data_IF_403758720645
#
_entry.id   IF_403758720645
#
_cell.length_a   1.000
_cell.length_b   1.000
_cell.length_c   1.000
_cell.angle_alpha   90.00
_cell.angle_beta   90.00
_cell.angle_gamma   90.00
#
_symmetry.space_group_name_H-M   'P 1'
#
loop_
_entity.id
_entity.type
_entity.pdbx_description
1 polymer ?
#
# COMPACT_ATOMS: atom_id res chain seq x y z
N UNK A 1 6.38 -34.44 -24.85
CA UNK A 1 5.78 -34.71 -23.73
C UNK A 1 6.21 -33.58 -22.63
N UNK A 2 4.55 -33.80 -21.86
CA UNK A 2 4.71 -32.32 -21.00
C UNK A 2 5.33 -32.67 -19.68
N UNK A 3 5.79 -31.93 -18.86
CA UNK A 3 6.40 -32.16 -17.78
C UNK A 3 6.51 -30.37 -17.00
N UNK A 4 7.20 -30.82 -15.26
CA UNK A 4 7.76 -29.99 -14.35
C UNK A 4 9.04 -30.07 -14.43
N UNK A 5 9.78 -29.37 -14.07
CA UNK A 5 11.13 -28.68 -13.72
C UNK A 5 10.93 -28.99 -12.43
N UNK A 6 11.63 -30.22 -11.69
CA UNK A 6 11.93 -30.41 -10.24
C UNK A 6 13.18 -29.53 -9.80
N UNK A 7 14.30 -29.93 -10.15
CA UNK A 7 15.19 -28.82 -9.94
C UNK A 7 15.84 -29.15 -11.12
N UNK A 8 16.87 -27.19 -10.64
CA UNK A 8 18.24 -27.05 -11.78
C UNK A 8 19.46 -26.58 -11.09
N UNK A 9 20.51 -27.55 -11.69
CA UNK A 9 21.63 -26.32 -11.27
C UNK A 9 22.10 -25.92 -11.79
N UNK A 10 22.15 -24.41 -11.64
CA UNK A 10 22.70 -23.34 -12.65
C UNK A 10 24.39 -23.59 -12.79
N UNK A 11 25.03 -23.88 -12.43
CA UNK A 11 26.82 -23.97 -11.71
C UNK A 11 27.13 -25.46 -12.67
N UNK A 12 26.36 -26.43 -12.36
CA UNK A 12 26.66 -27.61 -13.63
C UNK A 12 25.91 -28.02 -14.91
N UNK A 13 24.53 -27.35 -14.91
CA UNK A 13 23.83 -27.11 -15.86
C UNK A 13 22.82 -28.04 -15.90
N UNK A 14 22.55 -29.12 -14.96
CA UNK A 14 22.29 -30.33 -14.95
C UNK A 14 20.86 -30.27 -14.14
N UNK A 15 19.71 -30.68 -14.58
CA UNK A 15 18.11 -30.82 -14.17
C UNK A 15 17.42 -31.84 -14.34
N UNK A 16 16.60 -31.88 -13.60
CA UNK A 16 15.47 -33.02 -13.00
C UNK A 16 14.43 -32.50 -13.74
N UNK A 17 13.60 -33.12 -14.48
CA UNK A 17 12.27 -32.88 -15.13
C UNK A 17 11.01 -34.11 -14.39
N UNK A 18 9.62 -33.95 -14.27
CA UNK A 18 8.71 -34.99 -13.94
C UNK A 18 7.67 -34.77 -15.14
N UNK A 19 7.92 -36.10 -15.62
CA UNK A 19 6.91 -36.36 -16.93
C UNK A 19 5.32 -36.18 -16.08
N UNK A 20 4.42 -35.94 -17.27
CA UNK A 20 3.06 -36.47 -16.72
C UNK A 20 2.59 -37.46 -16.81
N UNK A 21 3.59 -38.42 -17.10
CA UNK A 21 3.71 -40.56 -16.93
C UNK A 21 4.38 -40.29 -15.56
N UNK A 22 4.84 -39.73 -14.87
CA UNK A 22 4.99 -39.74 -13.39
C UNK A 22 6.50 -40.43 -13.51
N UNK A 23 7.48 -40.39 -14.61
CA UNK A 23 8.98 -40.75 -14.88
C UNK A 23 9.46 -39.76 -14.62
N UNK A 24 10.67 -39.53 -13.86
CA UNK A 24 11.64 -38.53 -14.00
C UNK A 24 12.82 -38.95 -15.00
N UNK A 25 13.25 -37.47 -15.32
CA UNK A 25 13.69 -37.50 -16.62
C UNK A 25 15.47 -36.50 -16.80
N UNK A 26 16.65 -36.59 -16.58
CA UNK A 26 17.55 -35.98 -16.28
C UNK A 26 17.72 -35.22 -17.62
N UNK A 27 18.44 -33.68 -17.23
CA UNK A 27 18.61 -33.15 -18.54
C UNK A 27 19.52 -31.93 -18.51
N UNK A 28 20.21 -31.76 -19.70
CA UNK A 28 21.61 -30.85 -19.06
C UNK A 28 21.04 -29.53 -20.04
N UNK A 29 21.89 -28.60 -20.27
CA UNK A 29 21.27 -27.31 -20.00
C UNK A 29 21.54 -27.23 -22.14
N UNK A 30 22.08 -27.95 -22.08
CA UNK A 30 22.55 -27.60 -23.54
C UNK A 30 20.64 -28.46 -24.64
N UNK A 31 20.20 -29.45 -23.81
CA UNK A 31 18.62 -29.49 -24.30
C UNK A 31 17.50 -28.56 -24.17
N UNK A 32 18.16 -27.75 -23.67
CA UNK A 32 17.02 -26.20 -23.85
C UNK A 32 17.18 -25.41 -25.07
N UNK A 33 16.17 -25.33 -25.78
CA UNK A 33 15.51 -24.82 -27.08
C UNK A 33 15.22 -22.92 -26.76
N UNK A 34 15.06 -22.80 -25.59
CA UNK A 34 14.81 -21.56 -25.27
C UNK A 34 15.96 -21.06 -24.34
N UNK A 35 16.07 -19.68 -24.94
CA UNK A 35 17.28 -18.90 -23.57
C UNK A 35 17.04 -18.36 -22.33
N UNK A 36 15.93 -18.64 -21.78
CA UNK A 36 15.52 -19.06 -20.92
C UNK A 36 16.09 -19.98 -19.66
N UNK A 37 16.53 -19.33 -18.51
CA UNK A 37 17.26 -20.33 -16.94
C UNK A 37 15.84 -20.98 -17.25
N UNK A 38 16.38 -21.88 -16.64
CA UNK A 38 15.15 -22.78 -16.41
C UNK A 38 14.96 -23.04 -14.83
N UNK A 39 13.87 -22.96 -14.26
CA UNK A 39 13.55 -22.52 -12.67
C UNK A 39 12.80 -24.20 -12.35
N UNK A 40 12.57 -24.50 -10.85
CA UNK A 40 11.63 -25.42 -10.48
C UNK A 40 10.13 -24.51 -10.44
N UNK A 41 9.39 -25.86 -10.95
CA UNK A 41 7.88 -25.63 -11.37
C UNK A 41 7.37 -24.77 -12.07
N UNK A 42 8.54 -25.24 -13.38
CA UNK A 42 8.92 -24.45 -14.77
C UNK A 42 7.81 -25.74 -15.29
N UNK A 43 6.75 -25.50 -16.58
CA UNK A 43 5.84 -25.87 -17.21
C UNK A 43 7.14 -25.93 -18.58
N UNK A 44 7.22 -27.45 -18.99
CA UNK A 44 8.09 -27.59 -20.29
C UNK A 44 6.96 -28.78 -21.12
N UNK A 45 7.55 -28.65 -22.43
CA UNK A 45 7.44 -29.66 -23.10
C UNK A 45 8.87 -30.41 -23.83
N UNK A 46 9.01 -31.28 -24.14
CA UNK A 46 10.49 -32.28 -23.98
C UNK A 46 9.87 -33.55 -24.61
N UNK A 47 11.23 -34.44 -25.68
CA UNK A 47 11.19 -35.44 -26.04
C UNK A 47 11.84 -36.50 -25.22
N UNK A 48 11.12 -37.07 -25.03
CA UNK A 48 12.06 -38.43 -23.66
C UNK A 48 12.68 -39.16 -24.51
N UNK A 49 14.12 -39.49 -24.58
CA UNK A 49 14.78 -40.25 -25.08
C UNK A 49 15.57 -41.30 -23.71
N UNK A 50 15.07 -42.51 -23.69
CA UNK A 50 15.29 -43.11 -22.36
C UNK A 50 15.13 -42.22 -20.38
N UNK A 51 16.21 -42.11 -20.18
CA UNK A 51 16.02 -41.70 -18.52
C UNK A 51 16.12 -40.01 -19.15
N UNK A 52 16.63 -39.80 -20.28
CA UNK A 52 16.93 -37.93 -20.48
C UNK A 52 15.93 -36.82 -21.52
N UNK A 53 15.71 -35.92 -21.12
CA UNK A 53 14.93 -35.02 -21.96
C UNK A 53 15.69 -34.49 -23.07
N UNK A 54 15.43 -34.15 -24.25
CA UNK A 54 15.72 -33.59 -25.00
C UNK A 54 14.49 -32.51 -25.59
N UNK A 55 15.40 -31.41 -26.26
CA UNK A 55 14.40 -30.50 -27.11
C UNK A 55 13.67 -29.78 -26.12
N UNK A 56 13.99 -29.27 -24.91
CA UNK A 56 13.35 -28.85 -24.00
C UNK A 56 12.91 -27.61 -24.07
N UNK A 57 11.23 -27.22 -24.45
CA UNK A 57 10.94 -25.95 -24.74
C UNK A 57 10.18 -25.36 -23.06
N UNK A 58 10.41 -24.16 -23.14
CA UNK A 58 9.57 -23.33 -21.83
C UNK A 58 8.63 -23.44 -22.51
N UNK A 59 7.33 -23.71 -22.00
CA UNK A 59 6.13 -22.97 -22.15
C UNK A 59 5.52 -21.36 -21.64
N UNK A 60 4.91 -20.96 -22.16
CA UNK A 60 4.49 -19.56 -22.10
C UNK A 60 3.56 -19.72 -21.04
N UNK A 61 3.58 -19.08 -20.14
CA UNK A 61 2.95 -18.69 -18.54
C UNK A 61 3.10 -19.44 -17.26
N UNK A 62 5.00 -20.19 -17.68
CA UNK A 62 5.18 -20.31 -16.17
C UNK A 62 6.20 -19.47 -15.57
N UNK A 63 6.52 -19.10 -14.37
CA UNK A 63 7.19 -18.46 -14.09
C UNK A 63 8.73 -18.47 -14.44
N UNK A 64 9.19 -17.55 -15.20
CA UNK A 64 10.79 -17.41 -16.00
C UNK A 64 11.52 -16.09 -14.86
N UNK A 65 12.43 -16.80 -14.28
CA UNK A 65 13.30 -16.41 -13.57
C UNK A 65 14.52 -15.74 -14.66
N UNK A 66 13.99 -14.42 -15.26
CA UNK A 66 14.64 -13.63 -16.41
C UNK A 66 16.17 -13.19 -15.23
N UNK A 67 17.24 -13.91 -14.94
CA UNK A 67 18.88 -13.45 -14.17
C UNK A 67 19.15 -12.33 -14.85
N UNK A 68 18.77 -10.71 -14.19
CA UNK A 68 19.66 -9.93 -14.16
C UNK A 68 20.68 -9.90 -12.49
N UNK A 69 21.24 -9.84 -12.82
CA UNK A 69 21.95 -9.98 -11.34
C UNK A 69 22.80 -8.36 -10.43
N UNK A 70 21.88 -8.24 -9.40
CA UNK A 70 21.44 -7.32 -8.81
C UNK A 70 20.70 -6.51 -8.22
N UNK A 71 20.58 -7.38 -6.76
CA UNK A 71 19.69 -6.56 -5.40
C UNK A 71 18.62 -7.10 -5.49
N UNK A 72 18.06 -7.47 -3.98
CA UNK A 72 16.73 -8.18 -3.94
C UNK A 72 15.60 -8.90 -4.54
N UNK A 73 15.74 -10.09 -4.78
CA UNK A 73 14.92 -10.96 -5.09
C UNK A 73 13.40 -10.80 -4.00
N UNK A 74 12.75 -9.90 -3.99
CA UNK A 74 11.49 -9.99 -3.79
C UNK A 74 11.06 -11.41 -4.76
N UNK A 75 10.86 -12.31 -4.07
CA UNK A 75 9.93 -13.81 -5.13
C UNK A 75 8.42 -13.38 -4.58
N UNK A 76 8.26 -13.07 -6.07
CA UNK A 76 6.78 -13.04 -6.77
C UNK A 76 6.31 -14.28 -7.12
N UNK A 77 5.85 -15.31 -5.59
CA UNK A 77 4.78 -16.05 -5.97
C UNK A 77 3.37 -15.42 -6.20
N UNK A 78 3.48 -15.71 -7.54
CA UNK A 78 1.59 -15.92 -7.88
C UNK A 78 0.64 -16.75 -6.99
N UNK A 79 0.72 -17.01 -5.81
CA UNK A 79 0.05 -16.91 -4.46
C UNK A 79 -1.32 -15.94 -4.87
N UNK A 80 -2.04 -16.10 -5.44
CA UNK A 80 -3.37 -15.13 -4.73
C UNK A 80 -2.68 -13.79 -3.98
N UNK A 81 -2.12 -13.02 -4.47
CA UNK A 81 -1.66 -11.92 -3.42
C UNK A 81 -2.27 -11.53 -2.31
N UNK A 82 -1.97 -12.41 -1.50
CA UNK A 82 -2.38 -12.05 -0.03
C UNK A 82 -2.42 -10.43 0.11
N UNK A 83 -3.39 -9.80 0.76
CA UNK A 83 -3.12 -8.38 0.96
C UNK A 83 -2.33 -8.32 1.85
N UNK A 84 -1.52 -7.63 1.22
CA UNK A 84 0.06 -7.60 2.34
C UNK A 84 -0.17 -6.35 3.04
N UNK A 85 -0.83 -6.23 4.65
CA UNK A 85 -0.69 -5.56 5.37
C UNK A 85 0.58 -4.19 5.60
N UNK A 86 1.52 -5.15 5.92
CA UNK A 86 2.86 -4.69 6.06
C UNK A 86 2.91 -3.59 5.15
N UNK A 87 3.00 -3.97 3.99
CA UNK A 87 3.00 -2.71 2.33
C UNK A 87 2.38 -2.05 2.50
N UNK A 88 0.83 -1.92 2.57
CA UNK A 88 -0.23 -1.19 2.97
C UNK A 88 0.12 0.03 3.83
N UNK A 89 0.56 -0.51 5.16
CA UNK A 89 0.29 0.47 6.16
C UNK A 89 1.71 1.40 6.28
N UNK A 90 2.65 0.27 6.30
CA UNK A 90 4.55 0.69 6.43
C UNK A 90 4.97 1.82 5.17
N UNK A 91 4.92 1.17 4.29
CA UNK A 91 5.57 1.36 3.17
C UNK A 91 4.50 2.69 2.38
N UNK A 92 5.46 3.58 2.13
CA UNK A 92 4.88 4.71 0.84
C UNK A 92 5.37 4.65 -0.46
N UNK A 93 5.36 3.13 -0.56
CA UNK A 93 6.23 3.42 -2.40
C UNK A 93 5.00 2.45 -3.35
N UNK A 94 4.66 2.84 -4.37
CA UNK A 94 3.80 2.33 -4.73
C UNK A 94 2.57 2.33 -5.29
N UNK A 95 1.86 2.30 -5.44
CA UNK A 95 -0.06 2.25 -5.65
C UNK A 95 -0.76 1.53 -5.02
N UNK A 96 -1.92 1.68 -5.18
CA UNK A 96 -2.99 1.39 -3.82
C UNK A 96 -4.57 1.36 -5.12
N UNK A 97 -5.23 0.86 -5.08
CA UNK A 97 -6.40 0.29 -5.71
C UNK A 97 -7.29 1.31 -4.61
N UNK A 98 -8.30 2.17 -5.34
CA UNK A 98 -9.45 2.80 -4.66
C UNK A 98 -9.88 2.00 -3.17
N UNK A 99 -10.37 0.70 -3.45
CA UNK A 99 -10.93 -0.45 -2.42
C UNK A 99 -10.07 -0.44 -1.02
N UNK A 100 -8.88 -1.06 -1.74
CA UNK A 100 -8.42 -1.03 -0.47
C UNK A 100 -7.43 0.57 0.23
N UNK A 101 -7.44 1.81 -0.40
CA UNK A 101 -7.59 2.65 0.09
C UNK A 101 -8.34 2.91 1.39
N UNK A 102 -9.88 2.58 0.82
CA UNK A 102 -11.35 2.61 1.97
C UNK A 102 -11.06 1.68 2.96
N UNK A 103 -10.62 0.59 2.73
CA UNK A 103 -10.81 -0.76 3.69
C UNK A 103 -9.76 -0.25 4.79
N UNK A 104 -8.20 0.05 4.36
CA UNK A 104 -7.52 0.87 5.26
C UNK A 104 -7.65 1.89 6.05
N UNK A 105 -8.37 2.91 5.25
CA UNK A 105 -9.15 4.21 5.70
C UNK A 105 -9.85 3.27 7.44
N UNK A 106 -11.17 2.79 6.49
CA UNK A 106 -11.92 2.16 7.59
C UNK A 106 -11.28 1.14 8.74
N UNK A 107 -10.15 0.36 8.45
CA UNK A 107 -9.59 0.15 9.15
C UNK A 107 -9.15 1.01 10.79
N UNK A 108 -8.10 1.55 9.64
CA UNK A 108 -7.49 2.92 10.83
C UNK A 108 -8.68 3.66 11.30
N UNK A 109 -9.51 3.94 11.32
CA UNK A 109 -10.60 4.73 11.61
C UNK A 109 -11.24 4.23 13.00
N UNK A 110 -11.63 3.00 12.57
CA UNK A 110 -12.32 2.00 14.07
C UNK A 110 -11.05 1.61 14.80
N UNK A 111 -9.85 1.46 14.58
CA UNK A 111 -9.03 1.55 15.23
C UNK A 111 -8.79 2.84 16.17
N UNK A 112 -8.75 4.25 16.02
CA UNK A 112 -8.53 5.29 16.17
C UNK A 112 -9.94 5.64 17.19
N UNK A 113 -11.10 5.16 16.52
CA UNK A 113 -12.47 4.96 17.83
C UNK A 113 -12.35 4.06 18.64
N UNK A 114 -11.33 3.09 19.04
CA UNK A 114 -11.30 1.91 20.14
C UNK A 114 -10.49 2.52 21.06
N UNK A 115 -9.18 3.41 20.63
CA UNK A 115 -8.05 3.78 20.99
C UNK A 115 -8.78 5.07 21.26
N UNK A 116 -9.47 5.77 21.47
CA UNK A 116 -10.01 7.20 21.73
C UNK A 116 -10.79 6.92 23.20
N UNK A 117 -11.20 5.14 23.21
CA UNK A 117 -12.52 5.29 24.49
C UNK A 117 -11.17 4.90 25.69
N UNK A 118 -9.97 4.66 25.71
CA UNK A 118 -8.94 4.28 26.40
C UNK A 118 -8.09 5.34 27.08
N UNK A 119 -8.68 6.08 28.24
CA UNK A 119 -7.66 7.20 28.94
C UNK A 119 -5.79 6.52 28.81
N UNK A 120 -5.03 7.98 28.34
CA UNK A 120 -3.83 7.46 28.54
C UNK A 120 -3.30 6.57 27.28
N UNK A 121 -4.11 5.65 26.32
CA UNK A 121 -3.46 5.01 25.23
C UNK A 121 -4.04 5.63 24.13
N UNK A 122 -4.74 6.71 24.00
CA UNK A 122 -5.04 7.79 23.31
C UNK A 122 -3.65 8.54 22.53
N UNK A 123 -2.74 8.68 23.41
CA UNK A 123 -1.70 8.94 22.54
C UNK A 123 -1.26 8.07 21.98
N UNK A 124 -1.59 6.84 21.89
CA UNK A 124 -0.85 5.87 20.47
C UNK A 124 -1.75 6.00 19.27
N UNK A 125 -2.45 7.26 19.01
CA UNK A 125 -3.36 7.77 17.94
C UNK A 125 -2.24 8.56 16.94
N UNK A 126 -0.83 8.84 17.74
CA UNK A 126 0.17 9.73 17.34
C UNK A 126 0.66 8.66 15.83
N UNK A 127 0.94 7.21 16.45
CA UNK A 127 1.37 6.60 15.56
C UNK A 127 0.80 5.58 14.32
N UNK A 128 -0.88 5.95 14.64
CA UNK A 128 -1.64 6.24 13.03
C UNK A 128 -1.63 7.16 12.55
N UNK A 129 -0.67 8.26 12.55
CA UNK A 129 -0.19 9.25 11.32
C UNK A 129 0.28 8.65 10.51
N UNK A 130 1.36 7.67 10.98
CA UNK A 130 2.49 7.10 9.25
C UNK A 130 1.28 6.10 8.63
N UNK A 131 0.57 5.03 9.26
CA UNK A 131 -0.45 4.09 8.24
C UNK A 131 -1.31 4.99 7.60
N UNK A 132 -1.98 6.31 8.09
CA UNK A 132 -2.47 7.28 7.33
C UNK A 132 -2.05 7.97 6.22
N UNK A 133 -0.70 8.01 6.54
CA UNK A 133 -0.12 9.01 5.80
C UNK A 133 0.59 8.28 4.47
N UNK A 134 0.64 6.98 5.09
CA UNK A 134 1.22 5.60 4.03
C UNK A 134 -0.33 5.23 2.89
N UNK A 135 -0.71 5.21 3.12
CA UNK A 135 -2.24 4.72 2.40
C UNK A 135 -2.79 5.95 1.33
N UNK A 136 -2.63 7.65 1.82
CA UNK A 136 -2.75 8.55 1.38
C UNK A 136 -2.17 8.88 0.17
N UNK A 137 -0.65 8.78 0.44
CA UNK A 137 0.19 8.92 -0.50
C UNK A 137 0.13 7.89 -1.46
N UNK A 138 0.18 6.46 -0.86
CA UNK A 138 0.12 5.57 -1.88
C UNK A 138 -1.43 5.79 -3.36
N UNK A 139 -2.18 6.31 -2.47
CA UNK A 139 -3.33 6.73 -3.49
C UNK A 139 -3.13 8.22 -4.76
N UNK A 140 -2.52 8.83 -3.83
CA UNK A 140 -2.32 10.22 -4.80
C UNK A 140 -0.89 9.58 -5.74
N UNK A 141 0.02 8.38 -5.70
CA UNK A 141 0.68 7.94 -6.61
C UNK A 141 -0.08 7.23 -7.87
N UNK A 142 -1.14 6.57 -7.23
CA UNK A 142 -1.90 5.86 -8.24
C UNK A 142 -2.98 6.78 -9.29
N UNK A 143 -2.78 8.02 -8.59
CA UNK A 143 -3.77 8.95 -9.22
C UNK A 143 -2.86 10.06 -10.35
N UNK A 144 -1.01 9.45 -10.27
CA UNK A 144 -0.05 10.21 -10.92
C UNK A 144 0.18 11.34 -10.21
N UNK A 145 -0.29 11.70 -9.00
CA UNK A 145 0.35 12.62 -8.30
C UNK A 145 1.48 13.06 -7.35
N UNK A 146 1.57 13.84 -6.62
CA UNK A 146 3.05 13.82 -5.92
C UNK A 146 2.12 13.20 -4.47
N UNK A 147 3.01 12.54 -4.01
CA UNK A 147 1.99 12.40 -2.79
C UNK A 147 2.34 13.83 -1.27
N UNK A 148 3.17 14.62 -1.50
CA UNK A 148 3.75 15.57 -1.15
C UNK A 148 2.26 16.62 -0.61
N UNK A 149 0.97 16.48 -1.88
CA UNK A 149 -0.62 17.00 -1.46
C UNK A 149 -0.76 16.65 -0.62
N UNK A 150 -0.82 15.40 0.34
CA UNK A 150 -1.28 15.33 1.55
C UNK A 150 -1.02 16.63 2.71
N UNK A 151 0.53 17.21 2.44
CA UNK A 151 0.99 17.99 2.96
C UNK A 151 -0.58 19.43 3.40
N UNK A 152 -1.32 19.40 2.01
CA UNK A 152 -2.58 21.02 2.40
C UNK A 152 -3.25 20.57 3.50
N UNK A 153 -3.84 19.34 3.31
CA UNK A 153 -4.53 19.46 4.52
C UNK A 153 -4.47 19.23 6.21
N UNK A 154 -3.02 18.48 5.79
CA UNK A 154 -2.07 18.59 7.32
C UNK A 154 -1.72 19.57 7.61
N UNK A 155 -0.96 20.49 6.89
CA UNK A 155 -0.71 22.44 7.30
C UNK A 155 -1.70 22.68 7.40
N UNK A 156 -2.73 22.73 6.68
CA UNK A 156 -4.25 23.57 7.19
C UNK A 156 -4.86 23.17 8.47
N UNK A 157 -4.80 21.63 8.81
CA UNK A 157 -5.57 21.56 10.19
C UNK A 157 -4.59 22.01 10.95
N UNK A 158 -3.16 21.99 11.16
CA UNK A 158 -2.11 22.70 12.36
C UNK A 158 -2.27 24.32 11.96
N UNK A 159 -2.37 25.38 10.94
CA UNK A 159 -2.58 26.00 11.32
C UNK A 159 -4.26 26.50 11.65
N UNK A 160 -5.23 25.88 11.63
CA UNK A 160 -6.76 25.99 11.98
C UNK A 160 -6.19 25.85 13.32
N UNK A 161 -5.57 25.12 13.96
CA UNK A 161 -5.56 24.53 15.36
C UNK A 161 -5.05 25.70 15.92
N UNK A 162 -3.65 25.98 16.03
CA UNK A 162 -2.73 26.82 16.36
C UNK A 162 -3.56 28.41 15.90
N UNK A 163 -4.15 28.98 15.18
CA UNK A 163 -5.30 30.21 15.51
C UNK A 163 -6.31 30.38 16.08
N UNK A 164 -7.09 28.66 15.92
CA UNK A 164 -8.25 28.33 16.62
C UNK A 164 -8.21 28.68 18.36
N UNK A 165 -6.51 27.96 18.74
CA UNK A 165 -6.56 27.90 19.79
C UNK A 165 -5.71 29.72 20.21
N UNK A 166 -5.75 30.20 19.44
CA UNK A 166 -4.83 31.92 19.96
C UNK A 166 -6.03 32.87 19.75
N UNK A 167 -7.12 32.68 18.84
CA UNK A 167 -8.35 32.79 19.09
C UNK A 167 -9.04 32.91 20.18
N UNK A 168 -9.35 32.00 21.05
CA UNK A 168 -9.70 31.33 22.54
C UNK A 168 -8.84 32.10 23.23
N UNK A 169 -7.69 32.23 23.76
CA UNK A 169 -6.64 32.66 24.54
C UNK A 169 -7.29 33.96 24.52
N UNK A 170 -7.00 34.76 23.31
CA UNK A 170 -7.01 36.49 23.26
C UNK A 170 -8.29 36.67 23.37
N UNK A 171 -9.33 35.81 22.57
CA UNK A 171 -11.01 36.36 23.43
C UNK A 171 -11.42 36.18 25.34
N UNK A 172 -10.31 34.91 26.20
CA UNK A 172 -10.48 34.50 27.52
C UNK A 172 -9.72 36.06 27.76
N UNK A 173 -8.90 36.24 27.61
CA UNK A 173 -8.07 37.24 27.98
C UNK A 173 -8.66 38.89 28.07
N UNK A 174 -8.86 39.03 27.01
CA UNK A 174 -9.82 40.44 26.34
C UNK A 174 -11.12 40.72 27.06
N UNK A 175 -11.60 39.49 27.24
CA UNK A 175 -13.27 39.54 28.44
C UNK A 175 -12.62 39.33 29.99
N UNK A 176 -11.88 39.41 30.07
CA UNK A 176 -11.36 38.80 31.55
C UNK A 176 -11.84 37.90 31.89
N UNK A 177 -11.47 36.51 31.41
CA UNK A 177 -12.30 34.99 31.92
C UNK A 177 -12.36 34.78 33.55
N UNK A 178 -13.31 34.89 33.51
CA UNK A 178 -13.60 34.58 35.23
C UNK A 178 -14.80 33.09 35.00
N UNK A 179 -14.38 32.00 35.70
CA UNK A 179 -15.14 30.80 35.71
C UNK A 179 -16.32 30.56 36.00
N UNK A 180 -16.85 31.35 37.01
CA UNK A 180 -18.02 31.81 37.44
C UNK A 180 -19.09 32.54 36.37
N UNK A 181 -18.30 33.11 35.59
CA UNK A 181 -18.98 34.00 34.18
C UNK A 181 -19.57 33.00 33.21
N UNK A 182 -18.98 32.22 33.40
CA UNK A 182 -18.75 31.05 31.91
C UNK A 182 -19.39 29.66 32.59
N UNK A 183 -19.51 29.33 34.18
CA UNK A 183 -20.50 28.46 34.42
C UNK A 183 -21.87 28.56 34.61
N UNK A 184 -22.69 28.21 33.38
CA UNK A 184 -24.54 28.76 33.76
C UNK A 184 -24.68 29.77 32.61
N UNK A 185 -23.76 29.86 32.22
CA UNK A 185 -23.99 30.81 30.30
C UNK A 185 -23.31 30.42 29.65
N UNK A 186 -24.11 29.52 28.88
CA UNK A 186 -23.39 28.58 27.26
C UNK A 186 -23.22 29.73 26.01
N UNK A 187 -24.02 30.71 26.16
CA UNK A 187 -24.29 31.92 25.25
C UNK A 187 -22.30 32.75 25.34
N UNK A 188 -22.01 32.65 26.68
CA UNK A 188 -20.86 33.40 26.89
C UNK A 188 -19.79 32.18 26.21
N UNK A 189 -19.87 31.11 26.46
CA UNK A 189 -19.16 29.74 25.78
C UNK A 189 -19.25 29.71 24.35
N UNK A 190 -20.35 29.59 23.65
CA UNK A 190 -20.07 30.03 22.38
C UNK A 190 -19.91 31.06 22.12
N UNK A 191 -19.61 32.16 22.79
CA UNK A 191 -18.72 33.44 21.74
C UNK A 191 -17.97 32.88 21.89
N UNK A 192 -16.87 32.84 23.28
CA UNK A 192 -15.60 32.66 23.14
C UNK A 192 -15.10 31.37 22.36
N UNK A 193 -15.95 30.53 22.15
CA UNK A 193 -15.45 29.19 21.16
C UNK A 193 -15.90 29.18 19.83
N UNK A 194 -17.01 30.35 19.45
CA UNK A 194 -17.64 29.93 18.17
C UNK A 194 -16.54 30.42 16.92
N UNK A 195 -16.06 31.08 17.28
CA UNK A 195 -14.36 31.38 15.84
C UNK A 195 -14.34 30.67 15.32
N UNK A 196 -13.30 29.75 16.78
CA UNK A 196 -12.60 28.51 16.97
C UNK A 196 -13.05 27.32 16.10
N UNK A 197 -14.35 27.08 16.79
CA UNK A 197 -15.70 26.37 16.58
C UNK A 197 -15.48 26.57 14.82
N UNK A 198 -15.77 27.22 14.27
CA UNK A 198 -16.12 27.27 13.07
C UNK A 198 -14.87 27.52 12.35
N UNK A 199 -13.35 27.95 12.60
CA UNK A 199 -12.47 27.68 11.70
C UNK A 199 -12.51 25.92 11.80
N UNK A 200 -12.19 25.54 12.37
CA UNK A 200 -12.51 23.80 12.61
C UNK A 200 -13.24 22.95 11.78
N UNK A 201 -14.20 23.58 11.64
CA UNK A 201 -15.26 23.01 10.77
C UNK A 201 -15.04 22.85 9.46
N UNK A 202 -14.12 24.15 9.16
CA UNK A 202 -13.66 24.51 8.00
C UNK A 202 -12.58 23.80 7.56
N UNK A 203 -11.71 23.10 8.63
CA UNK A 203 -10.46 22.55 8.17
C UNK A 203 -11.07 21.15 7.94
N UNK A 204 -11.65 20.81 9.03
CA UNK A 204 -12.90 19.25 8.62
C UNK A 204 -13.49 19.39 7.16
N UNK A 205 -14.02 20.32 7.13
CA UNK A 205 -14.59 20.47 5.86
C UNK A 205 -13.68 19.91 4.02
N UNK A 206 -12.70 20.58 5.04
CA UNK A 206 -11.50 20.70 3.88
C UNK A 206 -10.68 19.46 3.49
N UNK A 207 -10.51 18.79 5.38
CA UNK A 207 -9.74 17.52 4.97
C UNK A 207 -10.97 16.22 4.58
N UNK A 208 -12.33 16.68 4.62
CA UNK A 208 -13.13 15.69 4.24
C UNK A 208 -13.23 15.98 2.43
N UNK A 209 -13.44 16.97 1.95
CA UNK A 209 -13.29 16.90 0.64
C UNK A 209 -11.48 16.66 -0.37
N UNK A 210 -10.90 16.42 0.65
CA UNK A 210 -9.45 16.06 0.27
C UNK A 210 -9.44 14.35 -0.02
N UNK A 211 -10.19 13.63 1.15
CA UNK A 211 -10.49 12.39 1.76
C UNK A 211 -11.08 12.27 0.27
N UNK A 212 -12.50 12.69 0.12
CA UNK A 212 -13.40 12.56 -0.59
C UNK A 212 -12.97 12.38 -2.26
N UNK A 213 -12.43 13.30 -2.54
CA UNK A 213 -11.18 13.35 -3.69
C UNK A 213 -10.34 12.66 -3.93
N UNK A 214 -9.39 12.11 -3.27
CA UNK A 214 -8.45 11.06 -3.41
C UNK A 214 -9.19 9.69 -3.19
N UNK A 215 -10.00 9.39 -2.86
CA UNK A 215 -10.78 8.15 -2.38
C UNK A 215 -11.92 7.81 -3.41
N UNK A 216 -12.47 8.86 -4.10
CA UNK A 216 -12.86 8.76 -5.70
C UNK A 216 -12.33 8.57 -6.94
N UNK A 217 -11.64 9.55 -7.09
CA UNK A 217 -11.20 9.39 -8.24
C UNK A 217 -10.50 8.44 -8.82
N UNK A 218 -10.33 8.41 -9.91
CA UNK A 218 -10.23 6.48 -10.76
C UNK A 218 -7.83 6.74 -10.37
N UNK A 219 -7.83 5.43 -10.80
CA UNK A 219 -6.72 5.10 -10.88
C UNK A 219 -5.94 5.94 -12.61
N UNK A 220 -4.80 6.42 -12.28
CA UNK A 220 -4.26 6.75 -13.58
C UNK A 220 -4.16 5.35 -14.38
N UNK A 221 -4.36 5.01 -15.82
CA UNK A 221 -4.19 4.06 -16.89
C UNK A 221 -2.65 3.74 -16.64
N UNK A 222 -2.32 2.45 -17.09
CA UNK A 222 -1.09 1.88 -17.44
C UNK A 222 0.22 2.20 -15.88
N UNK A 223 1.86 2.07 -16.20
CA UNK A 223 2.21 2.58 -15.63
C UNK A 223 2.58 3.81 -15.60
N UNK A 224 2.96 3.93 -14.04
CA UNK A 224 3.63 5.64 -13.90
C UNK A 224 4.53 5.20 -13.23
N UNK A 225 5.72 6.64 -12.88
CA UNK A 225 6.80 6.82 -12.45
C UNK A 225 6.30 6.15 -11.13
N UNK A 226 5.30 5.42 -10.58
CA UNK A 226 5.41 5.01 -9.22
C UNK A 226 5.53 4.10 -9.55
N UNK A 227 4.93 3.06 -10.32
CA UNK A 227 5.06 1.70 -10.39
C UNK A 227 3.62 1.07 -11.60
N UNK A 228 3.45 -0.37 -11.87
CA UNK A 228 2.46 -0.69 -12.71
C UNK A 228 1.09 -0.34 -12.29
N UNK A 229 -0.44 -0.13 -12.98
CA UNK A 229 -1.29 0.14 -12.83
C UNK A 229 -1.72 -1.00 -11.54
N UNK A 230 -2.07 -0.75 -10.44
CA UNK A 230 -2.39 -1.93 -9.63
C UNK A 230 -3.87 -3.11 -10.35
N UNK A 231 -5.07 -2.23 -11.04
CA UNK A 231 -5.84 -3.22 -11.87
C UNK A 231 -5.47 -3.64 -13.05
N UNK A 232 -3.99 -3.87 -13.61
CA UNK A 232 -3.41 -4.09 -14.74
C UNK A 232 -4.47 -3.87 -15.69
N UNK A 233 -4.94 -2.49 -15.95
CA UNK A 233 -5.50 -2.00 -16.87
C UNK A 233 -4.28 -0.85 -17.79
#
# INVERSE_FOLDING_TARGET
>A
MRGEILSYDTTTGIGLISGEDGARYDFTSAALQSPAVPATGVRVDFVPEGAAATQILILAGSPTTTGVAGGYASSTSTAVAGFDWQKLFLSFEGRIRRSHFWIGWLILLGVNVVISWIPFINLLGIVLIWPNLAISVKRLHDMGKTGWLIAIPWVGSVIAFVAGFAMVVAAAVANGYSEDYYEGNPAAVFALMGPAIGLFAIAGLLGLAFLLWIGLIDSQKGENRFGPNPKGE
#
